data_IF_742688709738
#
_entry.id   IF_742688709738
#
_cell.length_a   1.000
_cell.length_b   1.000
_cell.length_c   1.000
_cell.angle_alpha   90.00
_cell.angle_beta   90.00
_cell.angle_gamma   90.00
#
_symmetry.space_group_name_H-M   'P 1'
#
loop_
_entity.id
_entity.type
_entity.pdbx_description
1 polymer ?
#
# COMPACT_ATOMS: atom_id res chain seq x y z
N UNK A 1 12.37 25.57 6.06
CA UNK A 1 11.22 24.18 6.75
C UNK A 1 11.34 23.15 7.17
N UNK A 2 10.26 22.04 7.65
CA UNK A 2 10.45 20.67 7.78
C UNK A 2 10.35 19.78 7.05
N UNK A 3 10.61 18.66 6.79
CA UNK A 3 9.99 17.78 5.84
C UNK A 3 8.72 17.43 5.99
N UNK A 4 8.15 17.41 7.02
CA UNK A 4 6.29 17.73 7.23
C UNK A 4 5.90 19.11 6.41
N UNK A 5 6.64 20.01 5.88
CA UNK A 5 6.06 21.75 5.86
C UNK A 5 7.05 21.63 4.33
N UNK A 6 6.22 22.11 3.53
CA UNK A 6 7.01 23.09 2.46
C UNK A 6 8.10 23.47 2.60
N UNK A 7 9.29 23.18 1.61
CA UNK A 7 10.65 23.72 1.88
C UNK A 7 10.38 23.93 0.18
N UNK A 8 11.93 24.48 -0.17
CA UNK A 8 12.27 24.62 -1.38
C UNK A 8 12.66 24.02 -1.49
N UNK A 9 12.41 23.38 -3.52
CA UNK A 9 12.82 21.94 -4.12
C UNK A 9 11.67 20.88 -3.61
N UNK A 10 10.87 21.12 -2.91
CA UNK A 10 9.72 20.04 -2.36
C UNK A 10 8.72 20.01 -3.63
N UNK A 11 8.72 18.02 -4.02
CA UNK A 11 7.51 18.10 -4.89
C UNK A 11 6.35 18.15 -4.08
N UNK A 12 5.07 18.08 -4.46
CA UNK A 12 4.04 18.08 -4.38
C UNK A 12 3.55 16.86 -3.72
N UNK A 13 3.18 15.87 -2.75
CA UNK A 13 2.62 14.75 -2.52
C UNK A 13 4.18 14.09 -2.24
N UNK A 14 5.59 14.01 -2.14
CA UNK A 14 6.63 13.68 -1.27
C UNK A 14 6.06 12.73 -0.16
N UNK A 15 6.56 11.55 0.01
CA UNK A 15 6.31 10.45 1.27
C UNK A 15 8.06 10.76 1.56
N UNK A 16 7.87 11.52 2.77
CA UNK A 16 9.46 10.82 3.45
C UNK A 16 9.13 9.56 4.48
N UNK A 17 9.87 8.77 4.35
CA UNK A 17 9.95 7.96 5.21
C UNK A 17 11.62 6.74 5.55
N UNK A 18 11.62 5.92 6.23
CA UNK A 18 12.39 5.39 5.91
C UNK A 18 12.55 4.12 5.32
N UNK A 19 14.13 3.50 5.23
CA UNK A 19 14.15 2.40 4.50
C UNK A 19 14.04 1.11 5.57
N UNK A 20 13.10 0.33 5.19
CA UNK A 20 13.53 -0.89 5.47
C UNK A 20 13.69 -2.57 4.86
N UNK A 21 14.71 -2.98 5.42
CA UNK A 21 15.45 -3.88 4.46
C UNK A 21 14.46 -5.33 4.57
N UNK A 22 13.99 -5.65 6.14
CA UNK A 22 13.29 -6.73 6.67
C UNK A 22 12.61 -6.27 7.81
N UNK A 23 12.10 -7.30 8.05
CA UNK A 23 11.93 -7.71 9.95
C UNK A 23 12.99 -8.41 10.02
N UNK A 24 13.00 -8.61 11.91
CA UNK A 24 14.27 -8.72 12.64
C UNK A 24 13.32 -10.76 12.71
N UNK A 25 14.18 -11.69 11.68
CA UNK A 25 13.59 -12.71 11.59
C UNK A 25 13.72 -13.88 12.70
N UNK A 26 15.44 -13.61 13.23
CA UNK A 26 15.70 -14.35 14.40
C UNK A 26 16.28 -13.71 15.79
N UNK A 27 16.01 -13.76 16.94
CA UNK A 27 16.95 -13.08 18.34
C UNK A 27 18.55 -12.80 18.07
N UNK A 28 19.76 -13.55 17.30
CA UNK A 28 20.72 -13.53 16.74
C UNK A 28 20.68 -12.66 15.73
N UNK A 29 19.52 -12.35 14.86
CA UNK A 29 19.71 -11.43 13.97
C UNK A 29 19.35 -9.66 14.49
N UNK A 30 18.33 -10.05 15.32
CA UNK A 30 18.06 -8.42 16.34
C UNK A 30 19.11 -8.07 16.86
N UNK A 31 20.06 -9.21 18.14
CA UNK A 31 21.08 -8.58 19.12
C UNK A 31 21.99 -8.17 18.34
N UNK A 32 22.63 -9.08 16.89
CA UNK A 32 23.97 -8.50 16.31
C UNK A 32 23.40 -6.84 15.48
N UNK A 33 22.12 -6.85 15.17
CA UNK A 33 21.99 -5.13 14.70
C UNK A 33 21.34 -4.82 15.58
N UNK A 34 21.24 -4.40 16.34
CA UNK A 34 21.35 -3.52 17.92
C UNK A 34 22.25 -3.13 18.57
N UNK A 35 23.40 -4.42 18.53
CA UNK A 35 24.65 -3.69 19.07
C UNK A 35 25.60 -3.19 18.22
N UNK A 36 25.03 -3.03 16.92
CA UNK A 36 25.55 -1.53 15.94
C UNK A 36 25.07 -0.57 15.49
N UNK A 37 23.38 -0.32 15.67
CA UNK A 37 22.31 0.68 15.44
C UNK A 37 21.78 0.43 16.43
N UNK A 38 21.41 2.15 17.30
CA UNK A 38 20.59 2.64 17.87
C UNK A 38 19.26 3.06 17.07
N UNK A 39 18.01 2.03 17.22
CA UNK A 39 17.02 2.68 16.99
C UNK A 39 15.91 3.39 18.11
N UNK A 40 16.63 3.78 19.27
CA UNK A 40 16.13 4.48 20.25
C UNK A 40 15.22 5.49 19.70
N UNK A 41 15.20 6.21 18.51
CA UNK A 41 14.36 7.22 18.11
C UNK A 41 12.91 6.56 17.42
N UNK A 42 13.15 5.59 17.00
CA UNK A 42 12.22 4.85 16.99
C UNK A 42 11.00 4.41 18.08
N UNK A 43 11.47 3.68 18.71
CA UNK A 43 11.27 3.25 20.03
C UNK A 43 12.10 2.41 20.72
N UNK A 44 11.99 1.97 22.17
CA UNK A 44 12.59 2.11 23.36
C UNK A 44 12.73 0.44 23.01
N UNK A 45 12.25 -0.82 22.91
CA UNK A 45 11.67 -1.92 22.53
C UNK A 45 11.83 -2.73 21.31
N UNK A 46 12.56 -3.76 20.89
CA UNK A 46 12.28 -4.40 19.83
C UNK A 46 12.36 -5.48 19.98
N UNK A 47 11.87 -6.88 19.09
CA UNK A 47 11.75 -8.14 19.04
C UNK A 47 11.95 -8.34 17.63
N UNK A 48 11.84 -9.84 17.42
CA UNK A 48 11.58 -10.94 16.56
C UNK A 48 10.38 -10.24 16.11
N UNK A 49 10.39 -10.22 14.34
CA UNK A 49 9.29 -9.81 14.28
C UNK A 49 8.94 -8.45 13.80
N UNK A 50 9.45 -7.66 14.14
CA UNK A 50 9.47 -6.40 14.24
C UNK A 50 10.55 -5.83 13.14
N UNK A 51 9.84 -4.84 12.43
CA UNK A 51 10.92 -3.55 11.44
C UNK A 51 12.29 -3.55 11.81
N UNK A 52 12.96 -3.94 10.65
CA UNK A 52 14.56 -3.65 10.66
C UNK A 52 14.94 -2.51 9.95
N UNK A 53 14.84 -1.11 10.43
CA UNK A 53 15.05 0.12 9.85
C UNK A 53 16.40 0.13 9.56
N UNK A 54 16.79 0.98 8.19
CA UNK A 54 18.15 0.99 7.59
C UNK A 54 18.80 2.27 8.32
N UNK A 55 19.54 2.23 8.72
CA UNK A 55 20.85 3.52 8.89
C UNK A 55 21.19 3.17 7.74
N UNK A 56 20.58 4.86 7.31
CA UNK A 56 21.18 5.26 5.72
C UNK A 56 22.69 5.89 5.76
N UNK A 57 22.67 6.95 6.47
CA UNK A 57 23.92 7.32 6.77
C UNK A 57 24.72 6.92 7.18
N UNK A 58 24.78 5.84 8.03
CA UNK A 58 26.24 4.69 8.77
C UNK A 58 26.46 5.58 10.09
N UNK A 59 25.61 6.35 10.62
CA UNK A 59 26.60 6.96 11.74
C UNK A 59 26.07 6.37 13.19
N UNK A 60 25.26 5.11 12.91
CA UNK A 60 24.77 4.10 13.98
C UNK A 60 24.04 4.33 14.97
N UNK A 61 22.97 4.99 14.14
CA UNK A 61 21.70 5.49 14.73
C UNK A 61 20.75 5.19 13.35
N UNK A 62 19.52 5.01 13.75
CA UNK A 62 18.30 5.15 12.83
C UNK A 62 17.21 6.56 13.41
N UNK A 63 17.46 7.69 12.94
CA UNK A 63 16.91 8.80 12.76
C UNK A 63 16.07 9.93 12.16
N UNK A 64 15.59 10.65 12.30
CA UNK A 64 15.36 12.23 11.43
C UNK A 64 15.96 13.18 11.59
N UNK A 65 17.19 13.04 11.99
CA UNK A 65 17.86 14.01 12.10
C UNK A 65 17.42 15.49 12.52
N UNK A 66 17.79 16.46 11.77
CA UNK A 66 16.52 17.56 12.02
C UNK A 66 15.32 17.81 11.43
N UNK A 67 15.04 16.67 11.02
CA UNK A 67 13.79 17.22 10.03
C UNK A 67 13.46 18.10 8.99
N UNK A 68 15.03 17.91 8.66
CA UNK A 68 14.96 19.12 7.26
C UNK A 68 15.85 18.68 6.33
N UNK A 69 15.24 19.20 5.47
CA UNK A 69 16.20 18.96 3.92
C UNK A 69 18.04 18.86 3.74
N UNK A 70 18.25 19.55 4.88
CA UNK A 70 19.76 19.79 5.19
C UNK A 70 20.17 18.72 5.70
N UNK A 71 19.59 18.27 6.62
CA UNK A 71 19.88 16.99 7.81
C UNK A 71 18.18 16.02 7.88
N UNK A 72 18.27 15.42 7.53
CA UNK A 72 16.67 14.34 7.28
C UNK A 72 17.04 13.31 8.14
N UNK A 73 18.60 13.17 8.55
CA UNK A 73 19.14 11.54 9.05
C UNK A 73 18.43 10.27 8.36
N UNK A 74 18.51 9.72 8.19
CA UNK A 74 18.07 8.55 7.86
C UNK A 74 16.52 8.17 7.12
N UNK A 75 15.81 9.82 6.87
CA UNK A 75 14.68 9.80 6.02
C UNK A 75 15.08 9.43 4.21
N UNK A 76 14.42 9.27 3.30
CA UNK A 76 14.32 9.55 2.39
C UNK A 76 12.78 9.66 1.35
N UNK A 77 12.90 10.48 0.24
CA UNK A 77 11.61 10.53 -0.27
C UNK A 77 11.74 8.90 -1.00
N UNK A 78 10.33 7.89 -0.54
CA UNK A 78 10.58 6.26 -0.55
C UNK A 78 9.50 6.34 -1.70
N UNK A 79 8.51 7.60 -2.10
CA UNK A 79 7.64 7.89 -2.80
C UNK A 79 6.46 9.03 -3.37
N UNK A 80 5.30 8.93 -3.86
CA UNK A 80 4.76 10.10 -3.92
C UNK A 80 3.54 9.98 -3.92
N UNK A 81 2.42 10.70 -3.37
CA UNK A 81 0.81 10.69 -3.31
C UNK A 81 0.01 11.30 -4.46
N UNK A 82 0.53 11.95 -5.21
CA UNK A 82 0.33 12.73 -6.47
C UNK A 82 0.45 12.01 -7.65
N UNK A 83 -0.76 11.58 -8.54
CA UNK A 83 -0.99 11.00 -9.54
C UNK A 83 0.38 11.61 -10.83
N UNK A 84 1.13 11.16 -10.61
CA UNK A 84 2.10 11.72 -11.73
C UNK A 84 1.60 12.00 -13.36
N UNK A 85 1.03 10.92 -13.84
CA UNK A 85 1.41 10.54 -15.17
C UNK A 85 -0.90 9.86 -15.08
N UNK A 86 -1.51 10.77 -15.78
CA UNK A 86 -3.47 10.51 -15.82
C UNK A 86 -3.09 10.01 -17.20
N UNK A 87 -3.88 9.55 -17.43
CA UNK A 87 -4.07 9.48 -19.07
C UNK A 87 -5.43 8.43 -19.95
N UNK A 88 -5.89 8.77 -20.37
CA UNK A 88 -7.30 8.08 -21.14
C UNK A 88 -7.09 7.89 -22.35
N UNK A 89 -7.71 6.43 -22.53
CA UNK A 89 -7.79 5.26 -23.77
C UNK A 89 -9.01 5.64 -24.23
N UNK A 90 -9.86 6.50 -25.32
CA UNK A 90 -10.60 6.28 -26.26
C UNK A 90 -10.73 5.44 -27.46
N UNK A 91 -11.61 4.09 -27.53
CA UNK A 91 -11.31 3.32 -28.61
C UNK A 91 -13.01 3.56 -29.26
N UNK A 92 -13.27 2.89 -30.64
CA UNK A 92 -14.40 2.87 -30.99
C UNK A 92 -14.38 2.02 -32.10
N UNK A 93 -15.38 1.38 -32.42
CA UNK A 93 -15.60 0.90 -34.55
C UNK A 93 -17.39 0.78 -34.68
N UNK A 94 -17.66 0.88 -35.53
CA UNK A 94 -18.67 1.10 -36.59
C UNK A 94 -18.86 -0.20 -37.29
N UNK A 95 -19.74 -0.59 -37.82
CA UNK A 95 -19.76 -1.82 -38.41
C UNK A 95 -20.96 -2.16 -39.12
N UNK A 96 -21.93 -2.16 -40.07
CA UNK A 96 -22.77 -2.52 -40.33
C UNK A 96 -24.20 -2.43 -39.21
N UNK A 97 -24.41 -1.42 -38.50
CA UNK A 97 -25.06 -1.13 -37.91
C UNK A 97 -24.81 -1.20 -36.47
N UNK A 98 -23.78 -1.94 -36.39
CA UNK A 98 -23.24 -2.60 -34.75
C UNK A 98 -22.31 -0.99 -34.49
N UNK A 99 -22.15 -0.71 -33.87
CA UNK A 99 -21.34 -0.04 -32.73
C UNK A 99 -20.98 -0.09 -31.33
N UNK A 100 -19.63 -0.27 -31.15
CA UNK A 100 -18.41 -1.00 -30.00
C UNK A 100 -17.76 0.78 -29.56
N UNK A 101 -17.74 1.11 -28.45
CA UNK A 101 -16.86 1.85 -27.99
C UNK A 101 -16.42 1.37 -26.73
N UNK A 102 -15.21 1.72 -25.99
CA UNK A 102 -14.67 2.05 -24.70
C UNK A 102 -13.71 2.46 -24.44
N UNK A 103 -13.76 3.34 -23.00
CA UNK A 103 -12.99 4.15 -22.36
C UNK A 103 -12.36 3.78 -21.12
N UNK A 104 -11.36 3.82 -21.48
CA UNK A 104 -10.02 3.32 -20.20
C UNK A 104 -9.84 4.32 -19.55
N UNK A 105 -9.86 4.86 -18.63
CA UNK A 105 -9.01 5.51 -17.27
C UNK A 105 -7.56 5.31 -16.66
N UNK A 106 -6.44 5.49 -16.34
CA UNK A 106 -5.88 5.34 -15.32
C UNK A 106 -4.49 6.31 -15.23
N UNK A 107 -3.88 6.06 -14.02
CA UNK A 107 -2.77 6.69 -13.24
C UNK A 107 -1.54 5.78 -13.45
N UNK A 108 -0.51 6.02 -14.28
CA UNK A 108 0.75 5.22 -14.22
C UNK A 108 1.51 5.35 -13.05
N UNK A 109 1.51 6.14 -12.41
CA UNK A 109 2.64 6.50 -10.74
C UNK A 109 2.09 7.49 -9.97
N UNK A 110 1.80 6.19 -9.01
CA UNK A 110 1.29 6.88 -7.61
C UNK A 110 1.58 6.09 -6.58
N UNK A 111 1.64 6.24 -5.17
CA UNK A 111 2.14 5.85 -3.95
C UNK A 111 1.12 5.96 -3.06
N UNK A 112 0.72 5.21 -2.30
CA UNK A 112 0.59 5.69 -0.88
C UNK A 112 0.17 4.82 0.26
N UNK A 113 0.88 5.26 1.20
CA UNK A 113 1.12 4.81 2.60
C UNK A 113 -0.22 5.14 3.44
N UNK A 114 -0.45 3.72 4.50
CA UNK A 114 -1.78 3.71 4.93
C UNK A 114 -1.49 3.69 6.40
N UNK A 115 -0.97 5.41 7.12
CA UNK A 115 -0.77 5.51 8.50
C UNK A 115 -2.14 5.13 9.17
N UNK A 116 -1.44 5.79 10.30
CA UNK A 116 -2.49 5.03 11.67
C UNK A 116 -3.60 5.11 11.63
N UNK A 117 -4.74 4.52 11.44
CA UNK A 117 -6.32 4.60 11.30
C UNK A 117 -6.75 3.87 10.28
N UNK A 118 -5.88 3.20 9.45
CA UNK A 118 -6.31 2.65 7.57
C UNK A 118 -6.30 1.25 8.66
N UNK A 119 -7.71 0.99 9.18
CA UNK A 119 -8.28 -0.59 10.37
C UNK A 119 -8.78 -1.28 8.84
N UNK A 120 -8.69 -1.44 7.96
CA UNK A 120 -8.89 -2.05 7.07
C UNK A 120 -7.50 -2.90 6.21
N UNK A 121 -6.68 -1.61 6.35
CA UNK A 121 -5.14 -2.36 5.85
C UNK A 121 -4.07 -3.12 6.89
N UNK A 122 -4.18 -2.67 8.16
CA UNK A 122 -3.50 -2.76 9.61
C UNK A 122 -3.88 -4.03 9.82
N UNK A 123 -5.40 -3.85 10.00
CA UNK A 123 -6.24 -5.23 10.63
C UNK A 123 -6.00 -5.02 12.18
N UNK A 124 -5.41 -6.84 12.65
CA UNK A 124 -5.05 -6.62 13.95
C UNK A 124 -3.27 -5.99 14.32
N UNK A 125 -2.79 -5.88 13.48
CA UNK A 125 -1.43 -4.90 13.51
C UNK A 125 -1.40 -3.67 13.78
N UNK A 126 -2.90 -3.37 13.49
CA UNK A 126 -3.23 -1.56 13.32
C UNK A 126 -3.25 -1.23 15.34
N UNK A 127 -3.77 -2.25 15.82
CA UNK A 127 -4.15 -2.58 17.33
C UNK A 127 -6.08 -2.83 17.53
N UNK A 128 -5.71 -2.83 19.25
CA UNK A 128 -6.97 -4.17 19.80
C UNK A 128 -8.03 -3.59 19.30
N UNK A 129 -8.52 -2.24 18.66
CA UNK A 129 -9.86 -1.97 18.62
C UNK A 129 -9.50 -1.93 17.00
N UNK A 130 -8.83 -2.15 16.23
CA UNK A 130 -8.71 -2.01 14.67
C UNK A 130 -8.53 -3.75 14.61
N UNK A 131 -10.16 -3.97 14.24
CA UNK A 131 -10.30 -5.58 14.19
C UNK A 131 -11.00 -6.03 12.59
N UNK A 132 -10.44 -5.18 11.60
CA UNK A 132 -11.29 -5.58 10.60
C UNK A 132 -9.98 -6.27 10.00
N UNK A 133 -10.33 -7.97 9.87
CA UNK A 133 -9.39 -8.77 9.44
C UNK A 133 -9.67 -9.46 8.15
N UNK A 134 -8.93 -9.50 7.34
CA UNK A 134 -9.04 -10.14 6.08
C UNK A 134 -8.31 -11.88 6.15
N UNK A 135 -7.96 -12.69 5.36
CA UNK A 135 -7.23 -13.63 5.29
C UNK A 135 -5.66 -13.37 4.83
N UNK A 136 -5.59 -12.09 4.17
CA UNK A 136 -3.88 -11.54 4.10
C UNK A 136 -3.22 -11.20 5.46
N UNK A 137 -4.21 -10.70 6.53
CA UNK A 137 -3.43 -10.51 7.88
C UNK A 137 -3.30 -11.82 8.57
N UNK A 138 -3.15 -12.72 7.48
CA UNK A 138 -2.81 -14.10 8.43
C UNK A 138 -1.35 -14.69 8.17
N UNK A 139 -0.73 -13.83 7.24
CA UNK A 139 0.81 -13.91 7.14
C UNK A 139 1.22 -13.08 7.86
N UNK A 140 1.25 -13.15 9.19
CA UNK A 140 1.90 -12.63 10.14
C UNK A 140 2.85 -12.95 11.15
N UNK A 141 3.77 -12.51 11.35
CA UNK A 141 5.24 -13.17 11.78
C UNK A 141 4.65 -13.86 13.29
N UNK A 142 5.31 -15.44 13.58
CA UNK A 142 5.22 -16.21 14.18
C UNK A 142 6.63 -16.82 14.88
N UNK A 143 7.11 -16.90 15.95
CA UNK A 143 8.32 -17.63 15.73
C UNK A 143 8.09 -18.56 16.91
N UNK A 144 6.81 -18.83 17.44
CA UNK A 144 6.44 -19.93 18.56
C UNK A 144 5.66 -20.97 17.99
N UNK A 145 5.92 -22.23 18.43
CA UNK A 145 5.33 -23.19 18.05
C UNK A 145 3.24 -22.96 18.09
N UNK A 146 2.73 -23.25 17.94
CA UNK A 146 1.10 -23.68 17.81
C UNK A 146 0.72 -24.54 19.12
N UNK A 147 -0.05 -23.71 20.06
CA UNK A 147 -0.64 -24.60 21.01
C UNK A 147 -1.98 -25.23 20.41
N UNK A 148 -2.42 -26.44 20.75
CA UNK A 148 -3.96 -26.69 20.22
C UNK A 148 -4.97 -26.29 20.04
N UNK A 149 -4.78 -24.75 20.99
CA UNK A 149 -6.07 -24.03 20.78
C UNK A 149 -5.54 -22.80 20.34
N UNK A 150 -4.53 -22.69 19.37
CA UNK A 150 -4.00 -21.70 18.85
C UNK A 150 -5.17 -21.10 17.54
N UNK A 151 -6.08 -22.34 17.35
CA UNK A 151 -7.04 -21.96 16.10
C UNK A 151 -6.41 -21.87 14.64
N UNK A 152 -5.15 -21.84 14.18
CA UNK A 152 -4.58 -21.92 13.04
C UNK A 152 -3.90 -23.02 13.20
N UNK A 153 -2.53 -23.13 13.10
CA UNK A 153 -1.87 -24.32 13.46
C UNK A 153 -1.27 -24.51 14.69
N UNK A 154 -1.02 -26.13 14.86
CA UNK A 154 -0.13 -26.34 15.84
C UNK A 154 1.09 -26.82 15.93
N UNK A 155 1.40 -27.25 16.82
CA UNK A 155 2.75 -26.97 16.63
C UNK A 155 3.93 -26.28 15.87
N UNK A 156 4.90 -26.56 15.18
CA UNK A 156 5.88 -26.20 14.14
C UNK A 156 4.88 -25.52 13.06
N UNK A 157 3.92 -25.88 12.72
CA UNK A 157 3.54 -25.51 11.90
C UNK A 157 2.70 -23.83 11.38
N UNK A 158 2.84 -23.30 13.16
CA UNK A 158 2.39 -22.15 13.45
C UNK A 158 3.65 -21.31 12.48
N UNK A 159 4.68 -22.05 13.30
CA UNK A 159 5.93 -20.87 12.68
C UNK A 159 5.98 -20.18 11.49
N UNK A 160 5.83 -18.65 11.82
CA UNK A 160 5.63 -18.30 10.07
C UNK A 160 6.50 -16.58 10.12
N UNK A 161 8.10 -16.98 10.21
CA UNK A 161 9.22 -15.99 9.78
C UNK A 161 9.30 -15.32 8.98
N UNK A 162 9.00 -16.15 7.74
CA UNK A 162 9.07 -15.63 6.41
C UNK A 162 7.95 -14.45 6.20
N UNK A 163 7.34 -13.82 6.86
CA UNK A 163 5.99 -13.14 7.06
C UNK A 163 6.32 -11.89 6.25
N UNK A 164 4.87 -11.69 5.62
CA UNK A 164 4.71 -10.60 5.41
C UNK A 164 4.28 -9.24 6.25
N UNK A 165 3.50 -9.41 7.23
CA UNK A 165 3.34 -8.66 8.40
C UNK A 165 4.41 -8.88 9.43
N UNK A 166 4.55 -7.70 10.16
CA UNK A 166 4.91 -7.49 11.25
C UNK A 166 4.45 -8.42 12.29
N UNK A 167 5.18 -8.42 13.62
CA UNK A 167 4.66 -9.20 14.84
C UNK A 167 3.11 -8.29 15.18
N UNK A 168 2.22 -8.62 16.12
CA UNK A 168 1.13 -7.88 16.16
C UNK A 168 1.35 -7.70 17.72
N UNK A 169 0.84 -6.88 18.13
CA UNK A 169 0.78 -6.00 19.58
C UNK A 169 -0.59 -5.74 20.35
N UNK A 170 -0.67 -6.50 21.51
CA UNK A 170 -2.33 -6.07 21.91
C UNK A 170 -1.81 -4.17 22.48
N UNK A 171 -0.75 -3.37 22.58
CA UNK A 171 0.22 -2.43 23.52
C UNK A 171 0.06 -1.33 21.44
N UNK A 172 -0.96 -0.57 21.84
CA UNK A 172 -0.60 0.30 20.88
C UNK A 172 1.02 1.40 20.52
N UNK A 173 1.53 1.65 21.93
CA UNK A 173 2.96 1.90 21.86
C UNK A 173 3.96 1.10 21.06
N UNK A 174 4.22 -0.47 21.60
CA UNK A 174 4.76 -1.11 20.96
C UNK A 174 4.49 -1.70 19.60
N UNK A 175 3.57 -1.57 18.74
CA UNK A 175 2.89 -1.88 17.54
C UNK A 175 3.21 0.07 16.59
N UNK A 176 3.43 1.20 17.27
CA UNK A 176 3.84 1.93 16.66
C UNK A 176 4.43 2.27 15.82
N UNK A 177 5.79 1.39 16.05
CA UNK A 177 7.11 1.48 15.46
C UNK A 177 7.28 0.49 14.20
N UNK A 178 6.19 -0.12 14.13
CA UNK A 178 6.23 -0.81 12.95
C UNK A 178 4.90 0.01 12.00
N UNK A 179 4.10 0.73 12.02
CA UNK A 179 2.94 1.25 11.17
C UNK A 179 3.20 3.16 11.80
N UNK A 180 3.42 2.99 12.29
CA UNK A 180 3.09 5.05 12.38
C UNK A 180 4.58 5.45 11.40
N UNK A 181 5.51 4.90 10.85
CA UNK A 181 6.76 5.41 10.42
C UNK A 181 6.43 5.59 8.86
N UNK A 182 6.35 5.99 7.92
CA UNK A 182 6.32 5.78 6.50
C UNK A 182 7.44 5.19 6.66
N UNK A 183 7.16 3.98 5.41
CA UNK A 183 8.39 2.84 5.00
C UNK A 183 8.51 2.04 3.84
N UNK A 184 9.18 2.09 3.49
CA UNK A 184 9.20 1.17 2.13
C UNK A 184 8.88 -0.25 1.58
N UNK A 185 8.95 -0.92 3.06
CA UNK A 185 7.74 -1.99 3.11
C UNK A 185 6.44 -2.02 3.03
N UNK A 186 6.14 -1.08 3.60
CA UNK A 186 4.11 -1.16 3.13
C UNK A 186 3.96 -0.27 2.64
N UNK A 187 4.87 0.56 1.55
CA UNK A 187 4.46 1.99 0.65
C UNK A 187 4.37 0.90 -0.71
N UNK A 188 2.64 1.18 -0.50
CA UNK A 188 1.46 0.54 -2.00
C UNK A 188 1.98 1.04 -3.11
N UNK A 189 1.86 0.57 -4.27
CA UNK A 189 1.92 1.26 -5.75
C UNK A 189 0.48 1.25 -5.53
N UNK A 190 -0.38 2.75 -5.64
CA UNK A 190 -1.57 2.92 -6.17
C UNK A 190 -2.07 3.16 -7.48
N UNK A 191 -1.07 2.89 -8.43
CA UNK A 191 -1.03 3.15 -10.07
C UNK A 191 -2.45 2.10 -10.08
N UNK A 192 -2.99 2.87 -11.45
CA UNK A 192 -4.09 1.63 -11.92
C UNK A 192 -4.54 1.88 -13.44
N UNK A 193 -4.72 1.04 -13.72
CA UNK A 193 -5.56 1.22 -15.00
C UNK A 193 -7.10 0.77 -15.48
N UNK A 194 -8.04 1.09 -15.02
CA UNK A 194 -9.28 0.73 -14.97
C UNK A 194 -10.19 0.84 -16.57
N UNK A 195 -11.03 0.17 -16.55
CA UNK A 195 -12.52 0.58 -17.91
C UNK A 195 -13.13 1.22 -17.27
N UNK A 196 -13.54 1.91 -18.19
CA UNK A 196 -14.47 3.12 -16.95
C UNK A 196 -15.88 2.62 -17.86
N UNK A 197 -16.00 2.95 -18.95
CA UNK A 197 -17.26 2.76 -20.06
C UNK A 197 -17.21 1.55 -20.78
N UNK A 198 -17.81 0.92 -20.80
CA UNK A 198 -18.05 -0.16 -22.60
C UNK A 198 -19.41 0.17 -23.25
N UNK A 199 -19.33 0.66 -24.04
CA UNK A 199 -21.20 0.47 -25.22
C UNK A 199 -20.72 -0.22 -26.26
N UNK A 200 -22.05 -1.23 -26.16
CA UNK A 200 -22.41 -2.03 -27.65
C UNK A 200 -23.49 -1.27 -28.36
N UNK A 201 -23.33 -0.67 -29.03
CA UNK A 201 -25.12 -0.41 -29.83
C UNK A 201 -25.18 -1.09 -31.50
N UNK A 202 -26.74 -0.82 -31.21
CA UNK A 202 -27.08 -1.69 -32.86
C UNK A 202 -27.72 -0.81 -33.15
N UNK A 203 -27.67 0.30 -34.59
CA UNK A 203 -28.99 0.65 -35.26
C UNK A 203 -29.38 0.49 -36.39
N UNK A 204 -30.51 0.32 -36.07
CA UNK A 204 -31.46 -0.64 -37.10
C UNK A 204 -31.75 0.31 -38.37
N UNK A 205 -31.47 -0.18 -39.88
CA UNK A 205 -31.55 -0.12 -41.13
C UNK A 205 -33.40 0.94 -40.77
N UNK A 206 -33.39 2.31 -41.61
CA UNK A 206 -34.35 2.59 -41.55
C UNK A 206 -35.66 1.89 -42.28
N UNK A 207 -35.64 0.91 -42.96
CA UNK A 207 -36.57 0.12 -43.32
C UNK A 207 -37.41 -0.70 -42.49
N UNK A 208 -36.42 -1.03 -41.29
CA UNK A 208 -37.31 -1.39 -40.13
C UNK A 208 -37.48 -0.43 -39.54
N UNK A 209 -37.21 0.50 -39.03
CA UNK A 209 -37.56 2.01 -38.07
C UNK A 209 -38.86 2.38 -38.61
N UNK A 210 -38.53 2.73 -39.99
CA UNK A 210 -40.07 3.45 -40.70
C UNK A 210 -41.56 2.42 -40.34
N UNK A 211 -41.51 0.84 -40.69
CA UNK A 211 -42.22 -0.33 -40.07
C UNK A 211 -42.93 0.08 -38.88
N UNK A 212 -42.20 0.86 -38.18
CA UNK A 212 -42.32 1.13 -36.13
C UNK A 212 -42.65 2.80 -36.41
N UNK A 213 -43.11 3.85 -36.91
CA UNK A 213 -42.93 4.62 -37.73
C UNK A 213 -42.09 5.64 -36.70
N UNK A 214 -40.81 4.99 -36.47
CA UNK A 214 -39.84 5.53 -35.97
C UNK A 214 -38.83 6.06 -36.95
N UNK A 215 -38.32 7.26 -36.89
CA UNK A 215 -37.03 8.01 -37.60
C UNK A 215 -35.71 7.01 -37.47
N UNK A 216 -35.57 6.84 -36.47
CA UNK A 216 -34.56 6.28 -36.03
C UNK A 216 -34.52 4.71 -34.81
N UNK A 217 -34.14 4.04 -34.65
CA UNK A 217 -33.93 2.94 -33.93
C UNK A 217 -32.85 2.52 -33.48
N UNK A 218 -32.65 2.61 -32.33
CA UNK A 218 -30.76 2.00 -31.75
C UNK A 218 -31.44 1.71 -29.86
N UNK A 219 -30.59 0.73 -30.18
CA UNK A 219 -30.37 -0.39 -29.36
C UNK A 219 -29.18 -0.46 -28.58
N UNK A 220 -29.24 -0.05 -27.51
CA UNK A 220 -27.49 -0.16 -26.84
C UNK A 220 -27.85 -1.00 -25.78
N UNK A 221 -26.53 -1.05 -24.99
CA UNK A 221 -25.90 -2.06 -23.72
C UNK A 221 -24.80 -0.59 -23.37
N UNK A 222 -24.75 -0.72 -22.30
CA UNK A 222 -23.39 0.08 -21.57
C UNK A 222 -23.31 -0.76 -20.38
N UNK A 223 -22.03 -0.18 -19.69
CA UNK A 223 -21.70 -0.96 -18.30
C UNK A 223 -20.17 -0.21 -18.05
N UNK A 224 -20.38 0.22 -16.62
CA UNK A 224 -19.10 0.84 -16.07
C UNK A 224 -17.92 -0.23 -14.78
#
# INVERSE_FOLDING_TARGET
GTLSTWYEGAEVGDIWGYTVNDLFRSQEDLDSYLSKVDMTHIAANWNTGDLKYEDINHDGKVNNGTNTIGNHGDLSVIGNDQPHYQYTINGGVSYKGFDFSMLWRGVAKKDMYFYRGSNIYWGFMGGWWESCLTPEHLDYFRDQPGSKYSGLYEGDANINTDAYWPRPYLNNTEEAKNKNHANTRYLQNAAYLRLQNVQLGYSFPRSIASKMHLEKLRIYFSGE
#
